data_IF_075528965343
#
_entry.id   IF_075528965343
#
_cell.length_a   1.000
_cell.length_b   1.000
_cell.length_c   1.000
_cell.angle_alpha   90.00
_cell.angle_beta   90.00
_cell.angle_gamma   90.00
#
_symmetry.space_group_name_H-M   'P 1'
#
loop_
_entity.id
_entity.type
_entity.pdbx_description
1 polymer ?
#
# COMPACT_ATOMS: atom_id res chain seq x y z
N UNK A 1 20.37 4.54 8.25
CA UNK A 1 19.28 5.00 7.87
C UNK A 1 18.48 4.03 8.02
N UNK A 2 17.15 4.70 8.29
CA UNK A 2 16.05 3.53 8.13
C UNK A 2 15.06 4.20 7.66
N UNK A 3 14.65 3.94 6.33
CA UNK A 3 13.48 4.79 5.44
C UNK A 3 12.49 4.14 5.64
N UNK A 4 11.32 4.94 6.14
CA UNK A 4 9.99 5.13 6.84
C UNK A 4 9.50 3.71 6.72
N UNK A 5 9.89 2.95 8.02
CA UNK A 5 8.41 1.69 8.21
C UNK A 5 7.37 2.26 8.53
N UNK A 6 6.83 2.24 7.23
CA UNK A 6 6.02 3.29 7.24
C UNK A 6 4.36 2.15 7.91
N UNK A 7 4.03 2.07 9.76
CA UNK A 7 3.39 1.07 10.02
C UNK A 7 3.87 -0.44 10.06
N UNK A 8 5.62 -0.56 10.47
CA UNK A 8 5.95 -2.37 10.01
C UNK A 8 5.80 -2.26 8.97
N UNK A 9 4.88 -2.03 7.63
CA UNK A 9 4.69 -2.52 6.16
C UNK A 9 6.21 -2.16 5.72
N UNK A 10 6.15 -2.71 4.64
CA UNK A 10 7.51 -2.71 3.69
C UNK A 10 7.36 -1.69 2.46
N UNK A 11 7.46 -0.29 2.47
CA UNK A 11 7.25 0.29 1.17
C UNK A 11 7.33 0.13 0.11
N UNK A 12 8.48 -0.65 -0.33
CA UNK A 12 8.43 -1.01 -1.64
C UNK A 12 7.36 -1.98 -2.13
N UNK A 13 6.84 -3.26 -1.59
CA UNK A 13 5.68 -4.32 -1.28
C UNK A 13 5.07 -3.36 -1.47
N UNK A 14 4.43 -2.75 -0.58
CA UNK A 14 2.99 -1.82 -0.78
C UNK A 14 3.21 -1.02 -2.12
N UNK A 15 3.79 -0.23 -2.27
CA UNK A 15 4.11 0.92 -3.60
C UNK A 15 3.87 -0.30 -4.87
N UNK A 16 4.44 -1.41 -4.99
CA UNK A 16 4.21 -2.25 -6.03
C UNK A 16 2.88 -2.85 -5.90
N UNK A 17 2.43 -3.24 -4.91
CA UNK A 17 0.65 -3.80 -4.97
C UNK A 17 -0.37 -2.13 -5.32
N UNK A 18 0.42 -1.35 -4.84
CA UNK A 18 -0.75 -0.33 -5.22
C UNK A 18 -0.78 0.05 -6.95
N UNK A 19 0.67 -0.06 -7.03
CA UNK A 19 0.35 0.35 -8.80
C UNK A 19 -0.04 -0.23 -9.41
N UNK A 20 -0.26 -1.48 -9.15
CA UNK A 20 -0.62 -2.62 -9.98
C UNK A 20 -2.25 -2.97 -9.91
N UNK A 21 -2.93 -1.59 -8.41
CA UNK A 21 -4.53 -2.28 -8.30
C UNK A 21 -5.05 -1.12 -8.53
N UNK A 22 -4.03 -0.28 -8.75
CA UNK A 22 -4.51 1.54 -8.83
C UNK A 22 -5.12 1.69 -10.03
N UNK A 23 -4.72 1.10 -11.53
CA UNK A 23 -5.08 1.30 -12.81
C UNK A 23 -7.33 0.85 -12.52
N UNK A 24 -6.90 -0.64 -12.07
CA UNK A 24 -8.37 -0.66 -11.61
C UNK A 24 -9.26 -0.54 -10.35
N UNK A 25 -8.68 0.52 -9.74
CA UNK A 25 -8.91 0.56 -8.47
C UNK A 25 -10.22 1.98 -8.59
N UNK A 26 -11.40 2.03 -8.33
CA UNK A 26 -12.54 2.96 -8.41
C UNK A 26 -12.06 4.05 -7.44
N UNK A 27 -12.04 5.13 -7.92
CA UNK A 27 -11.26 6.29 -7.23
C UNK A 27 -11.56 6.46 -5.80
N UNK A 28 -13.01 6.58 -5.68
CA UNK A 28 -13.49 6.77 -4.55
C UNK A 28 -13.17 5.56 -3.49
N UNK A 29 -12.56 4.86 -3.81
CA UNK A 29 -12.11 3.54 -2.82
C UNK A 29 -10.25 3.67 -2.81
N UNK A 30 -9.80 4.97 -3.35
CA UNK A 30 -8.18 4.90 -3.16
C UNK A 30 -7.34 4.65 -1.69
N UNK A 31 -8.56 5.27 -0.83
CA UNK A 31 -8.33 5.27 0.76
C UNK A 31 -8.35 3.60 1.49
N UNK A 32 -8.72 2.81 0.77
CA UNK A 32 -8.64 1.37 1.31
C UNK A 32 -7.18 1.13 0.95
N UNK A 33 -6.82 1.98 -0.30
CA UNK A 33 -5.44 1.34 -0.80
C UNK A 33 -3.83 1.61 -0.06
N UNK A 34 -4.55 2.54 1.45
CA UNK A 34 -3.54 3.56 2.21
C UNK A 34 -2.94 2.12 3.06
N UNK A 35 -1.40 2.45 2.96
CA UNK A 35 -0.42 1.08 3.91
C UNK A 35 -1.41 0.65 5.15
N UNK A 36 -2.01 0.99 5.97
CA UNK A 36 -2.58 0.37 7.07
C UNK A 36 -3.97 -0.38 6.72
N UNK A 37 -4.45 -0.07 5.82
CA UNK A 37 -5.43 -0.96 5.20
C UNK A 37 -4.94 -1.76 4.86
N UNK A 38 -3.59 -2.18 3.99
CA UNK A 38 -3.16 -3.13 3.03
C UNK A 38 -2.49 -4.07 4.39
N UNK A 39 -3.51 -4.95 4.90
CA UNK A 39 -3.22 -6.13 5.86
C UNK A 39 -2.27 -6.88 4.94
N UNK A 40 -0.52 -6.71 4.21
CA UNK A 40 0.52 -7.23 3.99
C UNK A 40 0.36 -9.14 4.52
N UNK A 41 0.22 -9.31 3.95
CA UNK A 41 -0.10 -11.11 4.08
C UNK A 41 1.29 -11.81 4.70
N UNK A 42 1.11 -11.68 5.86
CA UNK A 42 2.67 -12.77 7.16
C UNK A 42 3.92 -11.67 6.78
#
# INVERSE_FOLDING_TARGET
MVTCKLNEVEPEDWLREVIVKLNDWPSNRVHELLPWNCSTVK
#
